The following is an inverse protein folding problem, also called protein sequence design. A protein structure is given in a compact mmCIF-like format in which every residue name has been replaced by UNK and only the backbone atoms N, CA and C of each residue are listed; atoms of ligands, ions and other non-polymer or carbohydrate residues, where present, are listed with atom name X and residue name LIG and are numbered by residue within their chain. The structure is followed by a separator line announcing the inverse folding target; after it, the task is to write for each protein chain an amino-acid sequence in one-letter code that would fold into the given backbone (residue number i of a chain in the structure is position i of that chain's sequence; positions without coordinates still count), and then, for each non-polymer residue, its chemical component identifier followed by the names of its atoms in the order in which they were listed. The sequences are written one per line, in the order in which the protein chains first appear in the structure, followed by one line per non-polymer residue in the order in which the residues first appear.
data_IF_267731289222
#
_entry.id   IF_267731289222
#
_cell.length_a   1.000
_cell.length_b   1.000
_cell.length_c   1.000
_cell.angle_alpha   90.00
_cell.angle_beta   90.00
_cell.angle_gamma   90.00
#
_symmetry.space_group_name_H-M   'P 1'
#
loop_
_entity.id
_entity.type
_entity.pdbx_description
1 polymer ?
#
# COMPACT_ATOMS: atom_id res chain seq x y z
N UNK A 1 5.91 0.33 14.46
CA UNK A 1 5.59 0.15 12.77
C UNK A 1 5.45 -1.53 12.71
N UNK A 2 3.77 -1.66 12.73
CA UNK A 2 3.09 -3.13 12.19
C UNK A 2 2.22 -2.81 11.84
N UNK A 3 2.25 -3.25 10.46
CA UNK A 3 1.01 -2.82 9.71
C UNK A 3 0.21 -4.19 9.49
N UNK A 4 -1.44 -3.54 9.62
CA UNK A 4 -2.25 -4.51 9.25
C UNK A 4 -2.98 -4.03 7.57
N UNK A 5 -3.57 -5.08 7.80
CA UNK A 5 -4.45 -4.48 5.90
C UNK A 5 -5.59 -5.09 6.96
N UNK A 6 -6.79 -3.86 6.72
CA UNK A 6 -8.55 -4.08 6.36
C UNK A 6 -8.53 -4.07 5.69
N UNK A 7 -9.70 -5.28 5.29
CA UNK A 7 -10.06 -5.49 3.68
C UNK A 7 -12.00 -4.69 3.78
N UNK A 8 -11.74 -4.01 2.52
CA UNK A 8 -12.45 -3.41 2.43
C UNK A 8 -13.51 -3.78 0.96
N UNK A 9 -12.85 -4.58 0.15
CA UNK A 9 -13.53 -5.21 -0.82
C UNK A 9 -12.53 -6.49 -1.45
N UNK A 10 -13.27 -7.29 -2.15
CA UNK A 10 -11.91 -7.93 -3.11
C UNK A 10 -10.99 -7.07 -3.43
N UNK A 11 -9.63 -7.83 -3.43
CA UNK A 11 -8.36 -6.67 -4.03
C UNK A 11 -8.44 -5.51 -3.29
N UNK A 12 -8.93 -5.09 -2.66
CA UNK A 12 -8.80 -3.38 -1.88
C UNK A 12 -8.95 -3.65 -0.34
N UNK A 13 -7.81 -3.04 0.12
CA UNK A 13 -7.71 -2.93 1.86
C UNK A 13 -7.55 -1.54 2.25
N UNK A 14 -7.54 -0.75 3.59
CA UNK A 14 -7.06 0.00 3.81
C UNK A 14 -5.26 -0.76 4.61
N UNK A 15 -4.83 0.34 4.41
CA UNK A 15 -3.18 0.20 4.97
C UNK A 15 -3.13 0.76 6.56
N UNK A 16 -3.23 -0.01 7.61
CA UNK A 16 -3.23 0.67 9.12
C UNK A 16 -1.74 0.66 9.49
N UNK A 17 -1.45 1.59 10.23
CA UNK A 17 -0.05 1.53 10.57
C UNK A 17 -0.60 1.84 12.48
N UNK A 18 0.31 0.98 13.10
CA UNK A 18 0.06 1.09 14.34
C UNK A 18 -1.61 1.68 15.03
N UNK A 19 -2.33 0.99 14.57
CA UNK A 19 -3.51 1.14 14.46
C UNK A 19 -4.15 2.46 13.98
N UNK A 20 -3.34 3.41 13.02
CA UNK A 20 -4.02 4.85 12.15
C UNK A 20 -4.17 4.15 10.61
N UNK A 21 -5.19 4.60 9.84
CA UNK A 21 -5.03 4.39 8.86
C UNK A 21 -4.28 5.82 7.89
N UNK A 22 -3.17 4.92 7.40
CA UNK A 22 -2.09 5.64 6.28
C UNK A 22 -2.01 5.41 5.30
N UNK A 23 -2.83 4.89 4.37
CA UNK A 23 -3.00 4.64 3.27
C UNK A 23 -3.73 3.47 2.57
N UNK A 24 -4.34 3.07 1.57
CA UNK A 24 -5.06 2.25 1.08
C UNK A 24 -4.08 1.23 0.09
N UNK A 25 -4.22 0.04 -0.04
CA UNK A 25 -3.68 -1.03 -1.48
C UNK A 25 -4.80 -1.97 -1.76
N UNK A 26 -4.57 -1.49 -3.09
CA UNK A 26 -5.39 -1.82 -4.48
C UNK A 26 -4.78 -3.49 -5.16
N UNK A 27 -4.87 -4.28 -5.87
CA UNK A 27 -4.41 -4.83 -6.88
C UNK A 27 -5.15 -4.30 -8.18
N UNK A 28 -3.54 -4.25 -9.02
CA UNK A 28 -3.91 -3.27 -10.20
C UNK A 28 -4.22 -5.04 -11.34
N UNK A 29 -4.88 -4.65 -11.99
CA UNK A 29 -5.22 -5.82 -13.37
C UNK A 29 -4.85 -4.70 -14.43
N UNK A 30 -3.57 -5.45 -15.05
CA UNK A 30 -2.73 -4.58 -16.21
C UNK A 30 -4.06 -5.03 -16.81
N UNK A 31 -4.28 -4.23 -18.02
CA UNK A 31 -5.07 -4.27 -19.07
C UNK A 31 -4.34 -5.57 -20.38
N UNK A 32 -3.37 -5.68 -20.12
CA UNK A 32 -2.12 -6.47 -21.34
C UNK A 32 -1.51 -7.33 -20.50
N UNK A 33 -1.99 -8.41 -19.98
CA UNK A 33 -1.04 -9.81 -19.48
C UNK A 33 -0.03 -9.42 -18.45
N UNK A 34 0.15 -8.16 -17.92
CA UNK A 34 1.34 -8.18 -16.81
C UNK A 34 1.16 -8.82 -15.54
N UNK A 35 2.62 -8.58 -14.66
CA UNK A 35 1.88 -9.13 -13.12
C UNK A 35 1.07 -8.18 -12.65
N UNK A 36 0.33 -8.99 -11.84
CA UNK A 36 -0.69 -8.39 -10.94
C UNK A 36 -0.10 -7.64 -10.15
N UNK A 37 0.39 -6.34 -10.21
CA UNK A 37 1.10 -5.71 -9.00
C UNK A 37 -0.02 -5.00 -8.02
N UNK A 38 0.38 -4.70 -6.96
CA UNK A 38 -0.48 -4.10 -5.66
C UNK A 38 0.23 -2.20 -5.34
N UNK A 39 -1.21 -2.22 -5.53
CA UNK A 39 -0.91 -0.64 -6.05
C UNK A 39 -1.34 0.05 -4.36
N UNK A 40 0.17 0.83 -3.61
CA UNK A 40 -0.51 1.38 -2.29
C UNK A 40 -0.08 3.33 -2.67
N UNK A 41 -1.15 3.47 -1.66
CA UNK A 41 -1.33 4.83 -1.88
C UNK A 41 -1.19 5.61 -0.37
N UNK A 42 -0.76 6.01 -0.16
CA UNK A 42 -0.63 7.04 1.12
C UNK A 42 -1.32 8.25 1.38
N UNK A 43 -2.30 8.45 2.34
CA UNK A 43 -3.37 9.25 2.54
C UNK A 43 -2.43 10.86 2.70
N UNK A 44 -1.29 11.03 3.49
CA UNK A 44 -0.61 11.98 3.42
C UNK A 44 0.80 12.36 2.66
N UNK A 45 0.66 13.54 1.91
CA UNK A 45 2.07 13.36 1.35
C UNK A 45 2.78 14.39 1.88
N UNK A 46 3.69 13.32 2.82
CA UNK A 46 5.00 13.58 3.65
C UNK A 46 6.32 13.97 3.21
N UNK A 47 7.15 14.51 3.73
CA UNK A 47 8.58 14.70 3.08
C UNK A 47 9.13 13.52 2.68
N UNK A 48 9.87 12.30 2.20
CA UNK A 48 10.16 11.23 1.78
C UNK A 48 10.82 10.64 3.24
N UNK A 49 11.88 11.26 3.72
CA UNK A 49 12.06 11.00 5.23
C UNK A 49 11.14 10.87 6.26
N UNK A 50 10.07 10.93 5.73
CA UNK A 50 9.16 10.66 7.36
C UNK A 50 7.81 9.61 6.32
N UNK A 51 8.22 9.09 5.60
CA UNK A 51 7.29 7.93 4.91
C UNK A 51 7.93 6.99 5.77
N UNK A 52 6.55 5.93 6.06
CA UNK A 52 6.54 5.15 6.72
C UNK A 52 7.27 3.86 6.05
N UNK A 53 8.07 3.50 6.58
CA UNK A 53 9.08 2.24 5.07
C UNK A 53 7.47 1.48 5.55
N UNK A 54 7.56 0.94 4.35
CA UNK A 54 8.62 0.53 2.92
C UNK A 54 8.47 1.44 2.01
N UNK A 55 7.60 2.40 2.32
CA UNK A 55 6.98 3.70 1.24
C UNK A 55 8.52 4.84 1.20
N UNK A 56 8.95 5.16 -0.34
CA UNK A 56 8.91 6.21 -0.78
C UNK A 56 8.93 7.47 -1.01
N UNK A 57 7.81 7.17 -1.78
CA UNK A 57 6.96 7.86 -2.23
C UNK A 57 5.26 8.03 -1.88
N UNK A 58 4.40 8.76 -2.27
CA UNK A 58 2.74 8.46 -2.10
C UNK A 58 2.47 7.88 -2.63
N UNK A 59 2.83 7.36 -3.75
CA UNK A 59 2.08 6.34 -4.59
C UNK A 59 3.37 5.03 -4.74
N UNK A 60 3.01 4.29 -4.83
CA UNK A 60 4.06 2.61 -4.78
C UNK A 60 3.21 1.49 -5.43
N UNK A 61 4.39 0.52 -6.42
CA UNK A 61 4.05 -0.90 -6.50
C UNK A 61 4.62 -1.68 -6.19
N UNK A 62 3.81 -2.65 -5.79
CA UNK A 62 4.78 -3.72 -4.71
C UNK A 62 4.23 -4.95 -5.45
N UNK A 63 5.02 -5.92 -5.23
CA UNK A 63 4.66 -7.45 -6.04
C UNK A 63 3.39 -7.98 -5.27
N UNK A 64 3.30 -7.96 -3.97
CA UNK A 64 2.69 -8.52 -3.07
C UNK A 64 2.45 -7.82 -1.99
N UNK A 65 0.87 -8.13 -1.07
CA UNK A 65 0.50 -7.48 -0.12
C UNK A 65 1.60 -7.61 1.12
N UNK A 66 2.44 -8.64 1.24
CA UNK A 66 3.17 -8.94 2.38
C UNK A 66 4.47 -7.14 2.10
N UNK A 67 4.96 -7.43 0.68
CA UNK A 67 5.75 -6.27 0.58
C UNK A 67 5.66 -4.94 0.87
N UNK A 68 4.17 -4.72 0.73
CA UNK A 68 3.74 -3.38 0.94
C UNK A 68 3.77 -3.10 2.60
N UNK A 69 3.68 -4.29 3.54
CA UNK A 69 3.27 -4.27 5.02
C UNK A 69 5.05 -4.73 5.60
N UNK A 70 5.91 -4.52 5.00
CA UNK A 70 7.07 -5.23 5.61
C UNK A 70 7.86 -4.22 6.18
#
# INVERSE_FOLDING_TARGET
MTYTLHRLAAASYDLVLDGVIVGSVVREVPADSGRRARYAKLLENLSPDRHPRPFSEIEHAFPTLDAATA
#
